data_IF_307851072437
#
_entry.id   IF_307851072437
#
_cell.length_a   1.000
_cell.length_b   1.000
_cell.length_c   1.000
_cell.angle_alpha   90.00
_cell.angle_beta   90.00
_cell.angle_gamma   90.00
#
_symmetry.space_group_name_H-M   'P 1'
#
loop_
_entity.id
_entity.type
_entity.pdbx_description
1 polymer ?
#
# COMPACT_ATOMS: atom_id res chain seq x y z
N UNK A 1 -6.90 31.97 -16.83
CA UNK A 1 -6.84 30.65 -17.27
C UNK A 1 -6.60 29.54 -15.83
N UNK A 2 -7.08 28.19 -15.76
CA UNK A 2 -7.06 27.21 -14.69
C UNK A 2 -5.45 26.92 -15.24
N UNK A 3 -4.57 26.28 -14.18
CA UNK A 3 -4.04 25.25 -14.22
C UNK A 3 -3.62 23.86 -14.79
N UNK A 4 -2.72 23.28 -15.90
CA UNK A 4 -2.78 22.24 -16.41
C UNK A 4 -2.26 21.21 -15.62
N UNK A 5 -2.23 20.04 -15.28
CA UNK A 5 -1.86 18.82 -14.28
C UNK A 5 -0.91 18.43 -15.00
N UNK A 6 0.36 18.38 -15.18
CA UNK A 6 1.78 17.52 -15.04
C UNK A 6 2.44 17.39 -14.48
N UNK A 7 2.56 15.56 -14.72
CA UNK A 7 3.42 14.51 -14.15
C UNK A 7 4.71 13.94 -15.10
N UNK A 8 5.57 14.13 -14.20
CA UNK A 8 6.90 13.02 -15.13
C UNK A 8 7.06 12.45 -14.48
N UNK A 9 7.37 11.39 -14.37
CA UNK A 9 7.00 9.81 -13.24
C UNK A 9 7.33 8.54 -13.83
N UNK A 10 8.06 7.38 -13.50
CA UNK A 10 7.63 5.79 -13.99
C UNK A 10 6.15 5.36 -13.16
N UNK A 11 5.16 5.10 -14.05
CA UNK A 11 4.18 4.87 -13.33
C UNK A 11 4.26 3.19 -12.56
N UNK A 12 5.50 2.26 -12.99
CA UNK A 12 5.51 1.29 -11.77
C UNK A 12 5.60 1.86 -10.60
N UNK A 13 6.31 3.14 -10.09
CA UNK A 13 7.14 3.40 -9.27
C UNK A 13 5.73 4.94 -8.59
N UNK A 14 4.90 5.21 -9.57
CA UNK A 14 4.18 6.04 -9.45
C UNK A 14 2.64 6.18 -9.49
N UNK A 15 1.86 6.32 -8.74
CA UNK A 15 0.49 5.69 -8.41
C UNK A 15 -0.45 6.83 -8.88
N UNK A 16 -0.07 8.25 -8.92
CA UNK A 16 -0.39 9.40 -9.40
C UNK A 16 -0.59 9.36 -11.19
N UNK A 17 0.59 8.84 -11.50
CA UNK A 17 0.41 8.61 -13.29
C UNK A 17 -0.45 7.60 -13.59
N UNK A 18 0.05 6.55 -13.03
CA UNK A 18 -0.49 5.07 -12.93
C UNK A 18 -2.22 5.44 -12.97
N UNK A 19 -2.80 5.92 -12.04
CA UNK A 19 -4.51 6.17 -12.21
C UNK A 19 -4.64 7.38 -13.28
N UNK A 20 -3.62 7.65 -13.27
CA UNK A 20 -4.33 9.05 -14.83
C UNK A 20 -4.32 8.74 -16.00
N UNK A 21 -3.82 7.30 -16.06
CA UNK A 21 -3.46 6.81 -17.42
C UNK A 21 -3.32 5.56 -17.60
N UNK A 22 -3.95 4.60 -16.40
CA UNK A 22 -3.96 3.28 -16.45
C UNK A 22 -2.57 2.23 -17.10
N UNK A 23 -1.56 3.17 -17.43
CA UNK A 23 -0.71 2.47 -18.23
C UNK A 23 1.02 2.40 -17.19
N UNK A 24 1.21 0.98 -17.90
CA UNK A 24 2.58 0.68 -16.94
C UNK A 24 3.87 0.78 -17.66
N UNK A 25 4.39 1.71 -17.55
CA UNK A 25 5.75 1.63 -17.58
C UNK A 25 7.01 2.05 -16.89
N UNK A 26 7.93 1.25 -16.78
CA UNK A 26 9.41 1.14 -15.82
C UNK A 26 10.30 2.68 -15.84
N UNK A 27 9.97 3.13 -17.28
CA UNK A 27 10.52 4.64 -17.56
C UNK A 27 9.75 5.97 -17.44
N UNK A 28 10.27 6.64 -16.69
CA UNK A 28 9.42 8.12 -16.72
C UNK A 28 9.21 8.76 -17.87
N UNK A 29 7.94 8.97 -18.32
CA UNK A 29 7.24 9.73 -19.12
C UNK A 29 6.35 10.80 -18.67
N UNK A 30 5.66 11.50 -19.38
CA UNK A 30 4.77 12.87 -19.36
C UNK A 30 3.35 12.45 -19.22
N UNK A 31 2.74 13.08 -18.32
CA UNK A 31 1.71 13.06 -18.52
C UNK A 31 1.01 14.35 -18.55
N UNK A 32 0.18 14.92 -18.83
CA UNK A 32 -0.76 16.32 -19.25
C UNK A 32 -1.71 16.26 -19.39
N UNK A 33 -2.69 17.11 -18.24
CA UNK A 33 -4.38 17.11 -18.39
C UNK A 33 -3.96 18.60 -18.81
N UNK A 34 -4.95 19.17 -19.71
CA UNK A 34 -5.46 20.22 -20.07
C UNK A 34 -6.51 20.42 -21.31
N UNK A 35 -7.22 21.23 -20.36
CA UNK A 35 -8.62 21.28 -21.22
C UNK A 35 -9.43 20.08 -21.40
N UNK A 36 -9.96 19.49 -20.28
CA UNK A 36 -10.40 18.17 -19.92
C UNK A 36 -10.16 17.02 -20.90
N UNK A 37 -8.31 17.08 -21.33
CA UNK A 37 -8.10 16.17 -22.45
C UNK A 37 -6.94 15.75 -21.60
N UNK A 38 -6.83 14.45 -21.46
CA UNK A 38 -5.26 13.67 -21.18
C UNK A 38 -4.46 13.45 -22.41
N UNK A 39 -3.37 13.49 -22.28
CA UNK A 39 -1.91 13.42 -23.57
C UNK A 39 -0.72 12.45 -22.77
N UNK A 40 -0.29 12.02 -23.30
CA UNK A 40 1.18 11.20 -22.74
C UNK A 40 2.23 12.00 -23.64
N UNK A 41 3.58 12.19 -23.48
CA UNK A 41 4.49 11.87 -24.45
C UNK A 41 5.92 11.11 -24.02
N UNK A 42 5.24 9.97 -25.07
CA UNK A 42 6.29 8.73 -24.73
C UNK A 42 7.50 8.52 -25.55
N UNK A 43 8.99 7.98 -25.39
CA UNK A 43 9.62 7.24 -26.21
C UNK A 43 9.27 6.43 -27.04
N UNK A 44 10.19 6.20 -27.98
CA UNK A 44 10.38 5.15 -29.29
C UNK A 44 9.44 3.75 -28.78
N UNK A 45 10.73 3.52 -27.32
CA UNK A 45 9.94 1.77 -26.61
C UNK A 45 8.70 1.51 -26.54
N UNK A 46 8.19 2.90 -25.83
CA UNK A 46 6.31 2.54 -25.07
C UNK A 46 5.59 3.51 -26.01
N UNK A 47 5.95 3.57 -27.12
CA UNK A 47 4.92 4.50 -28.16
C UNK A 47 3.72 3.74 -28.65
N UNK A 48 4.36 2.43 -28.95
CA UNK A 48 3.12 1.63 -29.30
C UNK A 48 2.06 0.83 -28.67
N UNK A 49 3.11 0.73 -27.29
CA UNK A 49 2.49 0.23 -26.16
C UNK A 49 1.26 1.51 -26.15
N UNK A 50 1.84 2.36 -25.33
CA UNK A 50 0.72 3.50 -24.79
C UNK A 50 -0.19 3.66 -25.48
N UNK A 51 -0.44 4.03 -27.05
CA UNK A 51 -1.21 3.57 -28.10
C UNK A 51 -2.76 2.47 -27.68
N UNK A 52 -2.17 1.62 -27.38
CA UNK A 52 -3.21 0.40 -27.32
C UNK A 52 -3.36 0.12 -25.89
N UNK A 53 -2.61 0.64 -24.47
CA UNK A 53 -2.91 0.14 -23.37
C UNK A 53 -3.71 1.60 -22.75
N UNK A 54 -2.67 2.82 -22.86
CA UNK A 54 -2.94 3.74 -22.17
C UNK A 54 -4.44 4.28 -22.35
N UNK A 55 -5.30 4.82 -21.02
CA UNK A 55 -6.45 4.93 -20.91
C UNK A 55 -6.39 6.94 -21.20
N UNK A 56 -6.34 7.46 -22.35
CA UNK A 56 -5.93 8.95 -22.77
C UNK A 56 -6.26 9.35 -24.02
N UNK A 57 -6.25 10.41 -24.13
CA UNK A 57 -7.10 11.23 -25.69
C UNK A 57 -5.86 10.89 -26.56
N UNK A 58 -4.47 11.60 -25.82
CA UNK A 58 -3.72 11.74 -27.15
C UNK A 58 -1.98 11.08 -26.71
N UNK A 59 -1.71 10.54 -27.55
CA UNK A 59 -0.50 10.12 -27.50
C UNK A 59 0.54 10.40 -28.39
N UNK A 60 1.36 11.15 -27.86
CA UNK A 60 2.78 12.08 -28.39
C UNK A 60 3.79 11.46 -28.63
N UNK A 61 4.50 11.40 -29.46
CA UNK A 61 6.04 10.79 -29.59
C UNK A 61 6.91 12.05 -29.22
N UNK A 62 8.05 11.39 -28.46
CA UNK A 62 8.97 12.45 -28.05
C UNK A 62 10.46 12.51 -29.03
N UNK A 63 10.36 11.90 -29.77
CA UNK A 63 11.36 11.61 -30.84
C UNK A 63 10.95 12.64 -32.33
N UNK A 64 9.61 12.87 -32.05
CA UNK A 64 8.56 13.72 -33.38
C UNK A 64 8.94 14.98 -32.29
N UNK A 65 8.25 15.34 -31.47
CA UNK A 65 8.44 16.77 -30.98
C UNK A 65 9.77 17.39 -30.42
N UNK A 66 11.11 16.13 -30.47
CA UNK A 66 12.46 16.41 -30.06
C UNK A 66 13.15 16.81 -31.25
N UNK A 67 12.83 15.98 -32.49
CA UNK A 67 13.14 16.86 -34.04
C UNK A 67 12.74 17.85 -34.58
N UNK A 68 11.40 18.23 -34.40
CA UNK A 68 10.79 19.67 -34.88
C UNK A 68 11.37 20.79 -33.89
N UNK A 69 12.06 20.49 -32.52
CA UNK A 69 12.99 21.71 -32.69
C UNK A 69 14.59 21.64 -32.49
N UNK A 70 15.13 20.44 -32.82
CA UNK A 70 16.51 20.49 -33.03
C UNK A 70 16.98 21.13 -33.62
N UNK A 71 18.27 21.44 -33.66
CA UNK A 71 18.74 22.63 -34.12
C UNK A 71 19.60 21.84 -35.90
N UNK A 72 19.85 21.90 -37.02
CA UNK A 72 19.78 21.71 -37.95
C UNK A 72 21.94 21.33 -37.79
N UNK A 73 22.33 22.30 -37.04
CA UNK A 73 23.55 21.41 -36.40
C UNK A 73 24.25 21.95 -34.83
N UNK A 74 24.29 21.28 -34.29
CA UNK A 74 24.90 21.35 -32.63
C UNK A 74 24.31 20.32 -32.19
N UNK A 75 24.39 21.00 -30.79
CA UNK A 75 23.56 19.88 -29.37
C UNK A 75 22.33 19.87 -29.61
N UNK A 76 21.75 18.59 -29.48
CA UNK A 76 20.12 18.20 -29.10
C UNK A 76 19.83 18.93 -28.20
N UNK A 77 18.83 18.98 -28.03
CA UNK A 77 17.60 19.65 -27.34
C UNK A 77 17.76 18.67 -25.88
N UNK A 78 17.93 19.14 -24.55
CA UNK A 78 17.64 18.77 -23.63
C UNK A 78 16.13 18.73 -23.20
N UNK A 79 16.38 17.27 -22.62
CA UNK A 79 14.74 16.73 -22.23
C UNK A 79 13.48 17.52 -21.65
N UNK A 80 13.96 19.06 -20.93
CA UNK A 80 13.16 20.25 -20.14
C UNK A 80 12.78 20.92 -21.54
N UNK A 81 13.28 21.20 -22.81
CA UNK A 81 13.30 21.98 -23.65
C UNK A 81 12.29 20.81 -24.56
N UNK A 82 12.33 19.92 -24.40
CA UNK A 82 11.26 19.17 -25.46
C UNK A 82 10.27 18.83 -24.71
N UNK A 83 9.82 19.15 -23.35
CA UNK A 83 8.52 18.96 -22.48
C UNK A 83 8.37 20.48 -22.64
N UNK A 84 8.79 21.51 -22.73
CA UNK A 84 8.65 22.85 -22.67
C UNK A 84 8.04 23.37 -23.98
N UNK A 85 8.18 23.02 -25.32
CA UNK A 85 7.94 23.10 -26.79
C UNK A 85 6.76 22.14 -26.92
N UNK A 86 6.63 21.17 -26.30
CA UNK A 86 5.51 19.82 -26.40
C UNK A 86 4.00 20.90 -25.29
N UNK A 87 4.32 20.93 -24.29
CA UNK A 87 3.55 22.19 -23.31
C UNK A 87 2.99 23.47 -24.12
N UNK A 88 3.88 23.76 -24.55
CA UNK A 88 3.76 24.94 -25.61
C UNK A 88 2.55 24.87 -26.60
N UNK A 89 2.75 23.73 -26.92
CA UNK A 89 2.12 23.28 -28.70
C UNK A 89 0.85 22.86 -28.08
N UNK A 90 0.63 22.87 -26.56
CA UNK A 90 -0.82 22.34 -25.75
C UNK A 90 -1.16 23.63 -25.60
N UNK A 91 -0.78 24.52 -25.32
CA UNK A 91 -1.21 25.85 -24.36
C UNK A 91 -0.85 25.25 -23.03
N UNK A 92 -0.56 24.86 -22.80
CA UNK A 92 -0.05 24.72 -21.15
C UNK A 92 1.07 24.98 -20.79
N UNK A 93 1.61 26.36 -20.60
CA UNK A 93 2.48 27.03 -19.94
C UNK A 93 2.51 27.43 -18.81
N UNK A 94 1.13 26.73 -18.06
CA UNK A 94 1.04 27.15 -16.97
C UNK A 94 0.61 25.65 -16.13
N UNK A 95 1.61 25.21 -15.22
CA UNK A 95 1.29 24.06 -14.97
C UNK A 95 1.15 23.90 -13.39
N UNK A 96 0.38 22.62 -12.70
CA UNK A 96 0.09 22.15 -11.64
C UNK A 96 1.10 20.73 -11.53
N UNK A 97 1.75 20.85 -10.63
CA UNK A 97 2.74 19.12 -10.49
C UNK A 97 2.44 18.53 -9.32
N UNK A 98 2.79 17.50 -8.86
CA UNK A 98 2.81 16.85 -7.62
C UNK A 98 4.01 17.59 -6.88
N UNK A 99 3.83 17.42 -4.97
CA UNK A 99 4.53 18.17 -4.16
C UNK A 99 6.25 17.55 -4.28
N UNK A 100 5.87 15.89 -4.81
CA UNK A 100 7.14 15.39 -4.92
C UNK A 100 7.74 15.45 -6.54
N UNK A 101 7.53 16.38 -7.22
CA UNK A 101 8.14 16.78 -8.75
C UNK A 101 9.36 16.76 -8.64
N UNK A 102 10.13 16.32 -9.62
CA UNK A 102 11.58 16.18 -9.49
C UNK A 102 12.05 17.74 -9.50
N UNK A 103 13.04 18.65 -8.55
CA UNK A 103 13.21 19.65 -8.60
C UNK A 103 14.35 19.98 -10.06
N UNK A 104 14.87 19.33 -10.19
CA UNK A 104 15.70 19.57 -11.42
C UNK A 104 15.24 19.61 -12.32
N UNK A 105 14.36 19.15 -12.83
CA UNK A 105 13.10 19.23 -13.76
C UNK A 105 12.25 20.67 -13.85
N UNK A 106 11.35 21.02 -12.83
CA UNK A 106 11.08 21.92 -12.35
C UNK A 106 11.67 23.10 -12.31
N UNK A 107 12.79 23.01 -12.20
CA UNK A 107 14.11 24.36 -12.75
C UNK A 107 14.36 24.58 -14.04
N UNK A 108 14.57 23.51 -14.24
CA UNK A 108 14.61 23.34 -16.13
C UNK A 108 13.47 23.65 -17.22
N UNK A 109 12.19 23.68 -16.53
CA UNK A 109 11.32 24.11 -16.98
C UNK A 109 10.71 25.34 -16.94
N UNK A 110 11.06 26.04 -15.66
CA UNK A 110 10.92 27.15 -15.68
C UNK A 110 12.16 27.94 -16.32
N UNK A 111 13.44 27.84 -16.35
CA UNK A 111 13.97 28.24 -17.44
C UNK A 111 14.06 28.35 -18.98
N UNK A 112 12.73 27.54 -19.03
CA UNK A 112 11.94 27.25 -20.28
C UNK A 112 10.89 28.01 -20.42
N UNK A 113 10.62 28.43 -19.83
CA UNK A 113 9.22 29.95 -19.89
C UNK A 113 8.18 28.96 -19.23
N UNK A 114 8.06 28.05 -18.70
CA UNK A 114 6.90 27.37 -17.87
C UNK A 114 6.54 27.31 -16.48
N UNK A 115 5.41 28.13 -16.20
CA UNK A 115 5.34 28.42 -14.49
C UNK A 115 4.79 27.10 -14.16
N UNK A 116 5.92 26.75 -13.30
CA UNK A 116 5.60 25.44 -12.56
C UNK A 116 5.07 25.63 -11.03
N UNK A 117 4.13 25.29 -10.72
CA UNK A 117 3.38 25.24 -9.13
C UNK A 117 3.34 23.51 -8.94
N UNK A 118 3.98 23.44 -7.33
CA UNK A 118 3.00 22.56 -6.90
C UNK A 118 2.18 22.56 -6.13
N UNK A 119 1.58 21.19 -5.71
CA UNK A 119 0.15 21.07 -5.29
C UNK A 119 0.34 20.99 -3.91
N UNK A 120 -0.35 21.37 -2.84
CA UNK A 120 -0.03 21.45 -1.47
C UNK A 120 -1.65 19.81 -1.33
N UNK A 121 -0.75 18.88 -0.74
CA UNK A 121 -2.18 17.76 -0.54
C UNK A 121 -1.77 16.79 -1.90
N UNK A 122 -2.86 15.48 -1.93
CA UNK A 122 -2.93 14.17 -3.02
C UNK A 122 -3.08 15.39 -4.39
N UNK A 123 -2.41 14.67 -4.73
CA UNK A 123 -2.35 15.55 -6.77
C UNK A 123 -3.86 15.12 -7.16
N UNK A 124 -4.56 13.82 -7.13
CA UNK A 124 -5.54 13.33 -7.54
C UNK A 124 -6.26 13.06 -6.25
N UNK A 125 -7.06 14.00 -5.68
CA UNK A 125 -8.39 14.01 -4.13
C UNK A 125 -9.22 12.83 -4.73
N UNK A 126 -9.80 12.56 -5.89
CA UNK A 126 -10.58 11.37 -6.62
C UNK A 126 -10.20 9.93 -6.28
N UNK A 127 -8.99 10.18 -6.31
CA UNK A 127 -8.10 8.44 -5.44
C UNK A 127 -9.04 7.97 -4.20
N UNK A 128 -9.30 9.09 -3.54
CA UNK A 128 -9.97 9.00 -1.77
C UNK A 128 -11.15 7.55 -2.33
N UNK A 129 -12.22 8.18 -3.20
CA UNK A 129 -13.17 7.33 -3.51
C UNK A 129 -13.56 6.46 -4.28
N UNK A 130 -13.69 5.17 -4.00
CA UNK A 130 -12.92 4.26 -5.15
C UNK A 130 -14.43 3.76 -5.86
N UNK A 131 -14.45 4.05 -6.82
CA UNK A 131 -15.56 3.63 -8.18
C UNK A 131 -15.70 2.13 -7.78
N UNK A 132 -16.49 1.42 -8.18
CA UNK A 132 -16.82 0.12 -8.30
C UNK A 132 -15.83 -0.94 -9.10
N UNK A 133 -14.95 -0.18 -9.96
CA UNK A 133 -14.44 -0.98 -10.40
C UNK A 133 -12.93 -1.16 -10.10
N UNK A 134 -12.90 0.02 -9.30
CA UNK A 134 -11.27 0.38 -8.49
C UNK A 134 -11.78 -0.72 -7.14
N UNK A 135 -12.73 -0.79 -6.67
CA UNK A 135 -13.10 -1.83 -5.34
C UNK A 135 -12.77 -2.87 -5.97
N UNK A 136 -13.18 -3.54 -7.31
CA UNK A 136 -12.94 -4.90 -7.85
C UNK A 136 -11.39 -5.28 -8.40
N UNK A 137 -10.80 -3.77 -8.60
CA UNK A 137 -9.42 -4.38 -8.38
C UNK A 137 -8.50 -4.74 -7.02
N UNK A 138 -9.12 -3.73 -5.99
CA UNK A 138 -8.63 -3.86 -4.36
C UNK A 138 -9.10 -5.33 -4.39
N UNK A 139 -10.57 -5.84 -4.35
CA UNK A 139 -10.55 -7.30 -3.74
C UNK A 139 -10.13 -8.02 -4.44
N UNK A 140 -9.50 -8.16 -5.74
CA UNK A 140 -8.69 -9.01 -6.84
C UNK A 140 -7.32 -9.02 -5.86
N UNK A 141 -6.60 -8.39 -5.73
CA UNK A 141 -5.35 -7.85 -5.25
C UNK A 141 -5.40 -8.50 -3.40
N UNK A 142 -6.64 -8.08 -2.60
CA UNK A 142 -6.87 -9.09 -1.43
C UNK A 142 -7.13 -10.48 -1.61
N UNK A 143 -7.37 -11.04 -2.62
CA UNK A 143 -7.50 -12.61 -2.88
C UNK A 143 -6.07 -13.06 -3.02
N UNK A 144 -5.22 -12.19 -3.88
CA UNK A 144 -3.84 -12.56 -4.20
C UNK A 144 -3.31 -12.89 -2.66
N UNK A 145 -3.05 -11.71 -1.97
CA UNK A 145 -2.83 -11.55 -0.11
C UNK A 145 -3.31 -12.67 0.84
N UNK A 146 -4.59 -13.11 0.57
CA UNK A 146 -5.08 -14.01 1.19
C UNK A 146 -4.55 -15.58 0.06
N UNK A 147 -4.25 -15.59 -0.98
CA UNK A 147 -3.43 -17.03 -0.83
C UNK A 147 -2.45 -16.91 -0.56
N UNK A 148 -1.15 -15.95 -0.16
CA UNK A 148 -0.18 -15.94 0.58
C UNK A 148 -0.34 -16.02 2.02
N UNK A 149 -1.26 -15.55 2.30
CA UNK A 149 -1.53 -16.22 3.91
C UNK A 149 -2.06 -17.43 4.21
N UNK A 150 -2.90 -17.90 2.99
CA UNK A 150 -3.28 -19.52 2.87
C UNK A 150 -2.07 -20.55 3.26
N UNK A 151 -0.98 -20.14 1.95
CA UNK A 151 0.04 -20.79 2.12
C UNK A 151 0.73 -20.50 3.31
N UNK A 152 1.14 -19.29 4.15
CA UNK A 152 1.91 -19.55 5.30
C UNK A 152 1.12 -20.47 6.34
N UNK A 153 0.00 -19.98 6.40
CA UNK A 153 -1.23 -21.06 7.49
C UNK A 153 -0.61 -22.60 7.42
N UNK A 154 -0.98 -22.83 5.95
CA UNK A 154 -0.77 -24.65 5.31
C UNK A 154 0.74 -24.94 5.78
N UNK A 155 2.04 -24.26 6.19
CA UNK A 155 3.25 -24.16 6.05
C UNK A 155 3.74 -24.65 7.66
N UNK A 156 2.88 -23.41 8.49
CA UNK A 156 2.81 -23.63 9.55
C UNK A 156 2.00 -24.67 10.73
N UNK A 157 0.60 -25.29 9.90
CA UNK A 157 0.33 -26.41 10.48
C UNK A 157 1.01 -27.64 10.02
N UNK A 158 1.60 -27.82 8.72
CA UNK A 158 2.40 -28.93 8.42
C UNK A 158 3.75 -29.13 9.48
N UNK A 159 3.91 -27.97 9.93
CA UNK A 159 5.48 -28.00 10.47
C UNK A 159 5.44 -28.97 11.79
N UNK A 160 6.56 -29.59 11.66
CA UNK A 160 6.91 -30.22 13.29
C UNK A 160 7.40 -29.59 14.66
N UNK A 161 6.97 -29.63 15.62
CA UNK A 161 7.17 -28.82 16.90
C UNK A 161 8.81 -29.59 17.04
N UNK A 162 10.09 -29.24 17.16
CA UNK A 162 11.26 -29.79 17.51
C UNK A 162 11.59 -30.23 19.19
N UNK A 163 12.49 -31.21 19.87
CA UNK A 163 12.91 -30.59 21.31
C UNK A 163 13.63 -29.47 21.42
N UNK A 164 14.19 -28.59 20.75
CA UNK A 164 13.98 -27.28 21.22
C UNK A 164 13.49 -26.02 21.21
N UNK A 165 12.01 -26.55 20.57
CA UNK A 165 11.17 -25.73 20.30
C UNK A 165 11.28 -25.12 19.14
N UNK A 166 12.00 -25.13 18.07
CA UNK A 166 12.25 -24.68 16.85
C UNK A 166 11.18 -25.43 16.22
N UNK A 167 10.43 -24.90 14.93
CA UNK A 167 9.57 -25.19 13.63
C UNK A 167 10.33 -25.96 12.80
N UNK A 168 10.08 -26.90 12.55
CA UNK A 168 11.06 -27.62 11.16
C UNK A 168 9.41 -28.09 9.92
N UNK A 169 10.13 -27.63 8.57
CA UNK A 169 9.38 -28.20 7.54
C UNK A 169 10.47 -28.63 6.72
N UNK A 170 9.46 -29.97 6.16
CA UNK A 170 10.25 -30.54 4.59
C UNK A 170 11.86 -31.08 5.80
N UNK A 171 12.01 -31.90 6.47
CA UNK A 171 13.13 -31.71 7.54
C UNK A 171 14.64 -30.58 7.86
N UNK A 172 13.91 -29.55 7.12
CA UNK A 172 14.69 -27.80 8.03
C UNK A 172 14.30 -27.40 8.65
N UNK A 173 14.84 -26.55 9.44
CA UNK A 173 14.50 -25.85 10.20
C UNK A 173 13.31 -24.49 9.46
N UNK A 174 12.64 -23.79 10.19
CA UNK A 174 11.54 -23.35 9.35
C UNK A 174 12.09 -22.08 9.94
N UNK A 175 12.48 -21.14 9.18
CA UNK A 175 12.83 -19.45 9.73
C UNK A 175 12.12 -18.54 8.71
N UNK A 176 12.01 -17.47 9.41
CA UNK A 176 10.85 -16.32 8.79
C UNK A 176 11.27 -15.97 7.58
N UNK A 177 12.61 -16.00 7.23
CA UNK A 177 13.32 -16.14 5.64
C UNK A 177 12.47 -17.05 4.90
N UNK A 178 12.23 -18.17 5.01
CA UNK A 178 11.99 -18.98 4.55
C UNK A 178 10.07 -19.29 4.28
N UNK A 179 9.77 -19.26 5.30
CA UNK A 179 8.38 -18.60 5.07
C UNK A 179 7.80 -17.73 4.08
N UNK A 180 8.53 -16.60 4.57
CA UNK A 180 8.12 -15.59 3.49
C UNK A 180 8.28 -15.78 2.27
N UNK A 181 9.33 -16.48 1.99
CA UNK A 181 9.95 -17.03 0.54
C UNK A 181 8.91 -17.82 -0.41
N UNK A 182 7.96 -18.78 0.69
CA UNK A 182 6.86 -19.50 0.24
C UNK A 182 6.11 -19.05 -0.28
N UNK A 183 5.36 -17.70 1.20
CA UNK A 183 4.19 -16.89 1.18
C UNK A 183 4.57 -15.63 -0.61
N UNK A 184 5.73 -15.61 -0.35
CA UNK A 184 5.77 -14.25 -1.97
C UNK A 184 5.95 -15.47 -3.10
N UNK A 185 6.39 -16.49 -3.07
CA UNK A 185 5.63 -17.85 -4.14
C UNK A 185 4.59 -17.90 -4.37
N UNK A 186 4.13 -17.72 -3.27
CA UNK A 186 2.43 -18.03 -3.91
C UNK A 186 1.49 -16.68 -4.17
N UNK A 187 1.99 -15.66 -3.97
CA UNK A 187 1.50 -14.58 -4.71
C UNK A 187 2.01 -14.18 -5.60
N UNK A 188 3.20 -14.95 -5.54
CA UNK A 188 3.48 -14.51 -7.75
C UNK A 188 3.01 -15.82 -8.13
N UNK A 189 2.62 -16.57 -8.05
CA UNK A 189 1.44 -17.65 -8.30
C UNK A 189 0.13 -17.45 -8.81
N UNK A 190 -0.23 -16.57 -7.70
CA UNK A 190 -1.61 -16.26 -8.02
C UNK A 190 -1.53 -14.53 -8.62
N UNK A 191 -0.57 -13.95 -9.11
CA UNK A 191 -0.76 -12.94 -10.11
C UNK A 191 0.00 -11.63 -9.41
N UNK A 192 0.56 -11.67 -8.07
CA UNK A 192 0.93 -10.32 -7.65
C UNK A 192 2.12 -10.58 -7.92
N UNK A 193 2.90 -9.11 -7.11
CA UNK A 193 4.12 -8.80 -7.29
C UNK A 193 4.63 -9.14 -6.09
N UNK A 194 5.70 -9.83 -5.44
CA UNK A 194 6.72 -10.05 -4.26
C UNK A 194 7.47 -8.87 -4.65
N UNK A 195 7.74 -8.39 -3.26
CA UNK A 195 8.77 -6.88 -2.88
C UNK A 195 9.19 -7.38 -1.64
N UNK A 196 9.27 -8.85 -1.18
CA UNK A 196 10.71 -9.00 -0.44
C UNK A 196 10.13 -8.29 1.03
N UNK A 197 9.07 -7.55 1.61
CA UNK A 197 8.57 -6.74 2.62
C UNK A 197 7.57 -7.65 3.20
N UNK A 198 7.04 -9.04 2.77
CA UNK A 198 5.84 -9.80 3.64
C UNK A 198 6.53 -9.60 5.22
N UNK A 199 5.92 -9.31 6.10
CA UNK A 199 6.34 -9.70 7.64
C UNK A 199 5.84 -11.07 7.84
N UNK A 200 6.93 -11.57 8.53
CA UNK A 200 6.66 -13.26 9.09
C UNK A 200 7.72 -13.37 10.65
N UNK A 201 6.94 -12.25 11.54
CA UNK A 201 7.46 -11.87 12.69
C UNK A 201 7.19 -12.82 14.35
N UNK A 202 8.26 -13.22 14.79
CA UNK A 202 8.10 -14.52 15.70
C UNK A 202 8.45 -14.07 16.97
N UNK A 203 7.34 -14.39 18.32
CA UNK A 203 8.06 -14.13 19.83
C UNK A 203 8.14 -12.35 19.75
N UNK A 204 9.16 -12.29 20.58
CA UNK A 204 9.38 -10.79 20.79
C UNK A 204 9.75 -9.76 19.60
N UNK A 205 10.40 -10.36 18.24
CA UNK A 205 10.27 -9.60 17.27
C UNK A 205 8.90 -8.99 16.59
N UNK A 206 7.87 -9.90 16.73
CA UNK A 206 6.61 -9.32 16.49
C UNK A 206 6.21 -7.92 17.75
N UNK A 207 6.88 -7.88 18.62
CA UNK A 207 6.73 -6.21 19.21
C UNK A 207 7.33 -5.10 18.25
N UNK A 208 7.81 -4.83 17.00
CA UNK A 208 8.34 -4.03 16.68
C UNK A 208 7.44 -4.39 15.24
N UNK A 209 6.18 -3.48 14.91
CA UNK A 209 5.07 -3.58 14.23
C UNK A 209 6.20 -3.35 12.65
N UNK A 210 7.07 -3.33 12.19
CA UNK A 210 7.70 -3.06 11.19
C UNK A 210 8.65 -4.52 11.04
N UNK A 211 9.29 -4.52 12.30
CA UNK A 211 10.06 -6.06 11.79
C UNK A 211 9.50 -7.60 10.71
N UNK A 212 10.29 -7.27 10.02
CA UNK A 212 9.97 -8.20 9.21
C UNK A 212 10.05 -9.89 9.34
N UNK A 213 10.93 -9.87 10.45
CA UNK A 213 11.50 -11.26 10.92
C UNK A 213 12.72 -11.59 10.36
N UNK A 214 12.82 -12.87 11.42
CA UNK A 214 14.52 -13.37 11.00
C UNK A 214 14.81 -14.92 11.77
N UNK A 215 15.82 -15.58 11.21
CA UNK A 215 15.31 -16.89 11.80
C UNK A 215 15.08 -17.47 11.94
N UNK A 216 14.87 -18.66 13.30
CA UNK A 216 14.13 -19.65 13.22
C UNK A 216 12.72 -19.08 13.95
N UNK A 217 11.90 -19.82 13.41
CA UNK A 217 10.53 -19.62 14.21
C UNK A 217 10.22 -21.07 15.42
N UNK A 218 9.45 -19.93 16.34
CA UNK A 218 9.15 -21.01 17.75
C UNK A 218 8.13 -21.56 17.43
N UNK A 219 8.05 -22.53 17.94
CA UNK A 219 6.80 -23.20 18.33
C UNK A 219 6.18 -22.25 20.16
N UNK A 220 4.70 -21.88 20.34
CA UNK A 220 4.51 -22.13 21.46
C UNK A 220 4.67 -19.98 21.35
N UNK A 221 4.93 -19.47 20.38
CA UNK A 221 4.87 -17.69 20.38
C UNK A 221 3.86 -17.40 18.94
N UNK A 222 3.71 -16.33 19.18
CA UNK A 222 3.10 -15.35 18.44
C UNK A 222 3.53 -14.89 17.01
N UNK A 223 2.99 -14.86 16.34
CA UNK A 223 3.73 -15.11 14.87
C UNK A 223 2.99 -14.37 13.89
N UNK A 224 3.03 -13.16 13.70
CA UNK A 224 2.46 -11.80 12.93
C UNK A 224 2.59 -12.45 11.33
N UNK A 225 1.84 -12.87 10.68
CA UNK A 225 2.11 -12.55 9.25
C UNK A 225 1.13 -11.29 8.83
N UNK A 226 2.33 -10.61 7.88
CA UNK A 226 1.75 -9.01 7.53
C UNK A 226 1.81 -9.23 5.81
N UNK A 227 1.31 -9.16 5.23
CA UNK A 227 1.12 -9.65 3.84
C UNK A 227 0.27 -8.38 2.75
N UNK A 228 1.25 -7.90 1.67
CA UNK A 228 0.48 -6.47 0.89
C UNK A 228 1.24 -6.65 -0.14
N UNK A 229 0.53 -7.42 -0.98
CA UNK A 229 1.12 -7.57 -2.59
C UNK A 229 0.19 -6.48 -3.10
N UNK A 230 0.89 -6.37 -4.59
CA UNK A 230 0.20 -5.57 -5.60
C UNK A 230 -0.20 -6.34 -6.56
N UNK A 231 -0.93 -6.70 -7.48
CA UNK A 231 -1.45 -7.40 -8.27
C UNK A 231 -0.97 -6.64 -8.94
N UNK A 232 -0.22 -7.87 -9.99
CA UNK A 232 0.64 -7.47 -11.09
C UNK A 232 0.52 -6.93 -12.47
N UNK A 233 -0.78 -6.75 -12.69
CA UNK A 233 -1.69 -6.60 -14.24
C UNK A 233 -2.38 -5.16 -13.27
N UNK A 234 -3.16 -4.55 -12.48
CA UNK A 234 -3.83 -4.01 -12.43
C UNK A 234 -3.24 -2.28 -11.57
N UNK A 235 -1.75 -3.02 -10.16
CA UNK A 235 -1.28 -2.11 -9.47
C UNK A 235 -1.60 -1.96 -8.48
N UNK A 236 -3.20 -2.51 -8.53
CA UNK A 236 -3.84 -2.58 -7.46
C UNK A 236 -3.34 -2.96 -5.43
N UNK A 237 -3.32 -2.74 -4.74
CA UNK A 237 -2.42 -3.40 -3.20
C UNK A 237 -3.88 -4.22 -2.82
N UNK A 238 -3.69 -5.10 -2.16
CA UNK A 238 -4.20 -5.91 -1.36
C UNK A 238 -3.55 -5.85 0.31
N UNK A 239 -4.25 -5.69 1.65
CA UNK A 239 -3.24 -5.90 2.21
C UNK A 239 -4.17 -6.92 3.30
N UNK A 240 -3.58 -7.76 4.40
CA UNK A 240 -4.04 -8.47 5.57
C UNK A 240 -3.24 -8.90 6.59
N UNK A 241 -3.46 -9.02 7.85
CA UNK A 241 -2.39 -9.47 8.97
C UNK A 241 -3.21 -10.27 10.02
N UNK A 242 -2.54 -11.37 10.05
CA UNK A 242 -2.91 -12.55 11.30
C UNK A 242 -2.09 -12.54 11.83
N UNK A 243 -2.55 -13.27 13.48
CA UNK A 243 -1.55 -13.31 14.27
C UNK A 243 -1.58 -14.70 14.85
N UNK A 244 -1.10 -15.81 14.51
CA UNK A 244 -1.44 -17.15 14.70
C UNK A 244 -0.27 -17.85 16.05
N UNK A 245 -0.12 -18.76 16.16
CA UNK A 245 0.46 -19.62 17.28
C UNK A 245 0.54 -21.09 16.96
N UNK A 246 1.99 -21.70 16.82
CA UNK A 246 2.27 -23.12 16.45
C UNK A 246 2.19 -24.13 17.87
N UNK A 247 1.37 -24.55 17.66
CA UNK A 247 0.89 -25.15 19.13
C UNK A 247 0.13 -24.38 20.23
N UNK A 248 0.25 -24.76 21.67
CA UNK A 248 -0.23 -24.33 21.98
C UNK A 248 0.22 -22.64 22.77
N UNK A 249 -0.90 -21.40 22.77
CA UNK A 249 -0.84 -20.20 23.82
C UNK A 249 -0.57 -20.49 24.95
N UNK A 250 0.20 -19.68 25.44
CA UNK A 250 -0.28 -19.14 27.03
C UNK A 250 -1.53 -18.53 27.18
N UNK A 251 -2.20 -18.25 28.54
CA UNK A 251 -3.02 -17.26 28.87
C UNK A 251 -3.00 -15.63 28.30
N UNK A 252 -1.54 -15.50 28.67
CA UNK A 252 -1.29 -14.26 28.56
C UNK A 252 -1.72 -14.27 27.18
N UNK A 253 -0.87 -14.73 26.07
CA UNK A 253 -0.81 -14.30 24.57
C UNK A 253 -2.66 -15.05 24.09
N UNK A 254 -3.23 -15.27 24.75
CA UNK A 254 -4.99 -15.62 24.40
C UNK A 254 -5.29 -14.43 24.50
N UNK A 255 -5.08 -13.70 25.76
CA UNK A 255 -5.98 -12.71 26.22
C UNK A 255 -5.37 -11.24 25.44
N UNK A 256 -4.07 -11.68 25.13
CA UNK A 256 -3.69 -10.33 24.36
C UNK A 256 -4.31 -10.51 22.88
N UNK A 257 -4.05 -11.81 22.12
CA UNK A 257 -4.58 -11.94 21.20
C UNK A 257 -6.37 -11.46 20.97
N UNK A 258 -7.14 -12.00 21.92
CA UNK A 258 -8.87 -11.43 22.46
C UNK A 258 -8.97 -10.36 22.38
N UNK A 259 -8.31 -9.42 23.35
CA UNK A 259 -8.56 -8.37 23.87
C UNK A 259 -8.06 -7.37 22.04
N UNK A 260 -7.24 -7.41 21.42
CA UNK A 260 -6.72 -7.04 19.87
C UNK A 260 -7.91 -7.51 19.09
N UNK A 261 -8.38 -9.04 19.10
CA UNK A 261 -9.37 -8.44 18.12
C UNK A 261 -10.82 -8.60 18.35
N UNK A 262 -11.08 -8.25 19.79
CA UNK A 262 -12.13 -7.35 20.22
C UNK A 262 -12.11 -6.25 19.95
N UNK A 263 -10.76 -5.14 19.87
CA UNK A 263 -10.65 -3.76 19.36
C UNK A 263 -10.86 -4.15 17.81
N UNK A 264 -10.63 -4.95 17.31
CA UNK A 264 -11.10 -4.76 15.44
C UNK A 264 -12.68 -4.80 15.14
N UNK A 265 -13.26 -5.75 16.11
CA UNK A 265 -14.93 -6.47 15.71
C UNK A 265 -15.25 -4.72 16.57
N UNK A 266 -14.80 -3.93 17.54
CA UNK A 266 -15.57 -2.89 17.75
C UNK A 266 -15.13 -1.57 16.59
N UNK A 267 -13.62 -1.53 16.53
CA UNK A 267 -13.90 -0.75 15.05
C UNK A 267 -14.59 -0.81 13.85
N UNK A 268 -14.63 -2.09 13.14
CA UNK A 268 -15.85 -2.15 12.71
C UNK A 268 -17.01 -2.29 12.89
N UNK A 269 -17.42 -2.18 13.83
CA UNK A 269 -18.87 -1.75 14.17
C UNK A 269 -19.08 -0.36 14.15
N UNK A 270 -18.38 0.40 14.56
CA UNK A 270 -18.60 1.90 14.71
C UNK A 270 -18.29 2.55 13.30
N UNK A 271 -17.74 1.86 12.31
CA UNK A 271 -16.95 2.86 11.42
C UNK A 271 -18.57 3.05 10.41
N UNK A 272 -18.77 4.03 9.98
CA UNK A 272 -20.35 4.49 9.19
C UNK A 272 -19.95 6.23 8.76
N UNK A 273 -20.46 6.48 7.47
CA UNK A 273 -20.36 7.69 7.47
C UNK A 273 -20.78 8.80 8.50
N UNK A 274 -20.09 10.00 8.22
CA UNK A 274 -20.24 10.45 9.16
C UNK A 274 -19.04 10.79 10.46
N UNK A 275 -18.93 9.20 11.02
CA UNK A 275 -17.89 9.08 12.14
C UNK A 275 -16.43 9.50 12.20
N UNK A 276 -16.02 10.00 13.01
CA UNK A 276 -14.15 10.29 12.70
C UNK A 276 -13.40 9.29 13.11
N UNK A 277 -12.27 9.19 12.44
CA UNK A 277 -11.69 8.01 12.45
C UNK A 277 -10.74 8.29 13.74
N UNK A 278 -10.92 9.47 14.54
CA UNK A 278 -9.85 9.52 16.00
C UNK A 278 -10.88 9.05 17.04
N UNK A 279 -12.09 9.13 16.75
CA UNK A 279 -13.03 9.08 17.81
C UNK A 279 -12.77 7.26 17.83
N UNK A 280 -13.21 6.88 16.40
CA UNK A 280 -13.12 5.15 16.65
C UNK A 280 -11.47 4.77 17.35
N UNK A 281 -10.20 5.30 17.28
CA UNK A 281 -8.45 5.04 17.69
C UNK A 281 -9.11 4.92 18.91
N UNK A 282 -9.46 6.27 19.60
CA UNK A 282 -9.20 6.34 20.76
C UNK A 282 -10.20 5.20 21.90
N UNK A 283 -11.45 5.24 21.33
CA UNK A 283 -12.16 3.79 21.48
C UNK A 283 -11.32 2.54 22.22
N UNK A 284 -10.47 2.64 20.82
CA UNK A 284 -9.39 1.25 20.87
C UNK A 284 -8.51 1.08 22.16
N UNK A 285 -8.01 2.24 22.06
CA UNK A 285 -6.80 2.32 22.94
C UNK A 285 -7.56 2.48 24.44
N UNK A 286 -8.59 3.14 24.79
CA UNK A 286 -9.64 3.00 25.99
C UNK A 286 -9.70 1.47 26.49
N UNK A 287 -10.18 0.72 25.07
CA UNK A 287 -10.53 -0.52 25.05
C UNK A 287 -9.30 -1.64 25.62
N UNK A 288 -8.19 -1.85 25.23
CA UNK A 288 -6.88 -2.09 25.44
C UNK A 288 -6.53 -1.48 26.68
N UNK A 289 -6.11 -0.40 26.98
CA UNK A 289 -6.11 0.21 28.49
C UNK A 289 -6.72 -0.35 29.75
N UNK A 290 -7.88 -0.48 29.61
CA UNK A 290 -9.56 -0.99 30.62
C UNK A 290 -8.92 -2.56 30.84
N UNK A 291 -8.42 -3.30 29.44
CA UNK A 291 -7.72 -4.91 29.83
C UNK A 291 -6.43 -5.11 29.90
N UNK A 292 -6.05 -3.70 30.37
CA UNK A 292 -4.44 -4.28 31.14
C UNK A 292 -3.08 -4.38 30.06
N UNK A 293 -3.86 -3.27 28.83
CA UNK A 293 -2.47 -2.73 27.84
C UNK A 293 -2.63 -1.26 27.42
N UNK A 294 -2.24 -0.89 28.15
CA UNK A 294 -1.86 0.87 28.04
C UNK A 294 -0.99 1.01 27.06
N UNK A 295 -1.05 2.14 26.74
CA UNK A 295 0.40 2.88 25.47
C UNK A 295 0.85 3.31 26.49
N UNK A 296 2.18 2.64 26.57
CA UNK A 296 3.47 3.36 27.22
C UNK A 296 4.58 3.38 26.62
N UNK A 297 6.31 3.77 27.61
CA UNK A 297 7.33 3.49 27.49
C UNK A 297 7.49 2.53 28.52
N UNK A 298 8.09 1.61 28.57
CA UNK A 298 8.98 0.51 29.76
C UNK A 298 10.02 -0.03 29.34
N UNK A 299 10.95 0.45 29.60
CA UNK A 299 12.16 0.12 29.92
C UNK A 299 12.89 0.57 28.32
N UNK A 300 12.74 1.49 28.19
CA UNK A 300 13.09 2.35 27.05
C UNK A 300 12.32 1.79 25.78
N UNK A 301 11.28 1.12 25.38
CA UNK A 301 10.47 0.53 24.69
C UNK A 301 8.84 0.76 24.86
N UNK A 302 8.65 0.81 23.34
CA UNK A 302 6.93 1.14 23.27
C UNK A 302 6.33 -0.24 23.36
N UNK A 303 4.96 0.05 24.32
CA UNK A 303 3.78 -1.63 24.58
C UNK A 303 2.91 -0.64 24.73
N UNK A 304 2.20 -1.37 24.26
CA UNK A 304 0.72 -1.19 24.06
C UNK A 304 0.43 -1.12 22.17
N UNK A 305 -0.81 -0.16 22.28
CA UNK A 305 -1.18 0.48 20.81
C UNK A 305 -0.83 1.65 20.03
N UNK A 306 0.56 1.81 19.41
CA UNK A 306 1.27 2.85 19.41
C UNK A 306 1.22 3.16 17.89
N UNK A 307 0.32 2.68 16.98
CA UNK A 307 0.40 2.97 15.50
C UNK A 307 -0.88 3.95 14.79
N UNK A 308 -1.32 3.69 13.83
CA UNK A 308 -2.72 4.59 13.55
C UNK A 308 -3.71 2.74 13.50
N UNK A 309 -4.83 2.80 13.32
CA UNK A 309 -5.91 2.06 13.63
C UNK A 309 -5.77 1.71 12.27
N UNK A 310 -5.23 2.54 11.50
CA UNK A 310 -5.85 2.08 9.72
C UNK A 310 -5.16 2.73 9.18
N UNK A 311 -5.23 2.86 7.82
CA UNK A 311 -4.77 3.66 6.21
C UNK A 311 -5.70 3.52 5.51
N UNK A 312 -5.51 4.35 4.09
CA UNK A 312 -6.44 3.89 2.69
C UNK A 312 -5.64 3.19 2.32
N UNK A 313 -6.55 2.47 1.86
CA UNK A 313 -5.54 1.55 0.41
C UNK A 313 -5.92 1.29 -1.15
N UNK A 314 -5.28 1.64 -1.97
CA UNK A 314 -5.53 1.68 -3.41
C UNK A 314 -4.36 1.52 -4.10
N UNK A 315 -3.64 2.40 -4.90
CA UNK A 315 -2.58 2.52 -5.96
C UNK A 315 -0.84 1.61 -4.89
N UNK A 316 -1.29 2.58 -3.83
CA UNK A 316 -0.57 2.54 -2.86
C UNK A 316 -1.06 1.97 -1.60
N UNK A 317 0.23 1.08 -0.52
CA UNK A 317 -0.06 0.85 0.63
C UNK A 317 -0.66 1.70 1.42
N UNK A 318 -0.54 2.37 1.48
CA UNK A 318 -0.64 4.09 2.65
C UNK A 318 -0.94 4.79 1.35
N UNK A 319 -2.31 5.18 1.18
CA UNK A 319 -3.21 6.23 0.59
C UNK A 319 -3.77 7.32 1.32
N UNK A 320 -4.40 7.93 0.88
CA UNK A 320 -5.91 8.87 1.61
C UNK A 320 -6.77 8.05 1.26
N UNK A 321 -8.20 8.06 2.36
CA UNK A 321 -7.54 8.72 3.58
C UNK A 321 -7.02 8.13 5.06
N UNK A 322 -6.43 9.19 5.74
CA UNK A 322 -5.58 8.62 6.96
C UNK A 322 -6.51 8.50 7.71
N UNK A 323 -6.76 7.13 8.62
CA UNK A 323 -7.95 6.88 9.33
C UNK A 323 -8.01 8.08 10.50
N UNK A 324 -7.34 8.39 11.19
CA UNK A 324 -7.04 9.07 12.27
C UNK A 324 -7.33 10.68 12.00
N UNK A 325 -7.54 11.29 11.07
CA UNK A 325 -7.94 12.52 10.45
C UNK A 325 -8.90 12.38 9.47
N UNK A 326 -9.73 11.16 9.30
CA UNK A 326 -10.76 11.51 8.17
C UNK A 326 -12.29 11.50 9.07
N UNK A 327 -12.69 12.16 8.75
CA UNK A 327 -14.48 11.87 8.73
C UNK A 327 -15.05 11.01 7.80
N UNK A 328 -15.22 9.58 8.01
CA UNK A 328 -15.42 8.54 6.79
C UNK A 328 -16.67 9.13 6.07
N UNK A 329 -16.72 8.78 4.61
CA UNK A 329 -17.56 8.58 3.54
C UNK A 329 -17.62 7.65 2.73
N UNK A 330 -18.95 7.42 2.06
CA UNK A 330 -18.92 6.04 1.57
C UNK A 330 -18.36 6.25 0.44
N UNK A 331 -17.33 5.24 -0.19
CA UNK A 331 -16.78 4.94 -1.18
C UNK A 331 -15.06 4.86 -0.94
N UNK A 332 -14.76 5.09 0.07
CA UNK A 332 -13.34 5.03 1.08
C UNK A 332 -13.36 3.06 1.15
N UNK A 333 -12.23 3.15 0.83
CA UNK A 333 -11.37 1.95 1.10
C UNK A 333 -10.20 1.63 2.20
N UNK A 334 -10.54 1.41 2.88
CA UNK A 334 -9.32 1.54 4.52
C UNK A 334 -9.19 0.13 4.79
N UNK A 335 -7.59 0.32 5.31
CA UNK A 335 -7.41 -1.31 6.76
C UNK A 335 -7.94 -0.92 8.07
N UNK A 336 -8.47 -1.96 8.68
CA UNK A 336 -8.70 -1.44 10.35
C UNK A 336 -7.58 -2.55 11.02
N UNK A 337 -7.26 -2.40 11.56
CA UNK A 337 -5.49 -3.06 11.68
C UNK A 337 -5.27 -2.94 13.41
N UNK A 338 -5.89 -2.84 14.25
CA UNK A 338 -5.42 -2.70 15.47
C UNK A 338 -4.48 -3.73 15.46
N UNK A 339 -3.10 -3.17 16.86
CA UNK A 339 -2.25 -4.10 16.98
C UNK A 339 -2.25 -4.08 18.70
N UNK A 340 -1.64 -4.95 19.38
CA UNK A 340 -1.24 -5.07 20.85
C UNK A 340 0.27 -5.45 20.94
N UNK A 341 1.00 -4.60 21.50
CA UNK A 341 2.61 -5.24 20.97
C UNK A 341 3.04 -4.91 22.96
N UNK A 342 3.47 -6.30 23.31
CA UNK A 342 3.55 -6.68 24.50
C UNK A 342 4.91 -7.55 24.78
N UNK A 343 6.24 -6.79 25.10
CA UNK A 343 7.51 -6.93 25.20
C UNK A 343 7.41 -8.25 26.18
N UNK A 344 7.76 -9.31 26.22
CA UNK A 344 8.06 -10.54 26.95
C UNK A 344 6.88 -11.63 27.07
N UNK A 345 5.55 -11.08 26.14
CA UNK A 345 4.67 -11.86 25.60
C UNK A 345 4.81 -12.09 24.01
N UNK A 346 4.40 -10.72 23.22
CA UNK A 346 4.63 -10.88 22.24
C UNK A 346 3.66 -9.53 21.18
N UNK A 347 3.80 -10.07 20.21
CA UNK A 347 2.57 -8.82 19.23
C UNK A 347 1.45 -9.71 18.58
N UNK A 348 0.74 -8.90 18.96
CA UNK A 348 -0.85 -9.26 18.24
C UNK A 348 -1.29 -8.64 17.01
N UNK A 349 -1.68 -8.43 15.73
CA UNK A 349 -2.21 -7.46 14.94
C UNK A 349 -2.93 -8.34 14.40
N UNK A 350 -4.60 -7.57 13.87
CA UNK A 350 -5.70 -8.12 13.35
C UNK A 350 -6.03 -7.37 12.19
N UNK A 351 -5.98 -7.33 10.77
CA UNK A 351 -6.11 -6.62 9.89
C UNK A 351 -7.01 -7.53 9.18
N UNK A 352 -7.90 -6.19 8.54
CA UNK A 352 -8.67 -6.77 7.30
C UNK A 352 -8.88 -5.13 6.82
N UNK A 353 -9.10 -5.12 5.39
CA UNK A 353 -9.67 -4.27 4.75
C UNK A 353 -11.35 -3.94 4.54
N UNK A 354 -11.54 -2.83 4.22
CA UNK A 354 -13.01 -2.50 4.06
C UNK A 354 -13.43 -1.20 3.13
N UNK A 355 -14.59 -1.50 2.91
CA UNK A 355 -15.60 -0.37 1.88
C UNK A 355 -16.02 0.26 2.85
N UNK A 356 -16.15 1.47 3.41
CA UNK A 356 -16.98 2.11 3.53
C UNK A 356 -18.44 2.24 2.51
N UNK A 357 -19.53 1.68 3.22
CA UNK A 357 -20.94 1.86 2.12
C UNK A 357 -22.23 3.18 3.32
N UNK A 358 -22.99 3.37 2.47
CA UNK A 358 -23.88 3.94 2.59
C UNK A 358 -24.37 4.32 4.50
N UNK A 359 -24.00 2.97 4.70
CA UNK A 359 -24.98 2.46 5.93
C UNK A 359 -23.79 1.69 7.12
N UNK A 360 -22.63 1.79 7.02
CA UNK A 360 -21.79 0.92 7.38
C UNK A 360 -20.67 0.57 6.77
N UNK A 361 -19.59 -0.40 7.08
CA UNK A 361 -18.60 -1.08 6.53
C UNK A 361 -19.01 -2.05 6.53
N UNK A 362 -18.12 -2.65 4.93
CA UNK A 362 -18.42 -3.81 4.19
C UNK A 362 -17.01 -4.39 4.49
N UNK A 363 -16.70 -5.64 4.72
CA UNK A 363 -15.44 -5.94 4.67
C UNK A 363 -15.21 -6.68 3.19
N UNK A 364 -13.93 -6.27 2.81
CA UNK A 364 -13.54 -6.84 2.07
C UNK A 364 -12.64 -8.16 2.04
N UNK A 365 -11.79 -7.96 2.94
CA UNK A 365 -11.31 -9.87 3.44
C UNK A 365 -12.48 -10.75 3.54
N UNK A 366 -11.63 -12.14 3.30
CA UNK A 366 -12.27 -12.93 3.89
C UNK A 366 -12.00 -14.27 4.69
N UNK A 367 -10.82 -13.67 4.56
CA UNK A 367 -9.99 -15.11 5.34
C UNK A 367 -9.81 -15.27 6.72
N UNK A 368 -10.12 -16.31 7.29
CA UNK A 368 -10.41 -16.63 8.99
C UNK A 368 -9.37 -15.91 9.55
N UNK A 369 -9.69 -16.05 11.39
CA UNK A 369 -8.63 -15.74 12.08
C UNK A 369 -8.49 -16.64 13.11
N UNK A 370 -7.34 -17.81 12.23
CA UNK A 370 -7.10 -18.90 13.04
C UNK A 370 -5.91 -18.51 13.98
N UNK A 371 -6.36 -19.35 15.63
CA UNK A 371 -5.40 -18.90 16.34
C UNK A 371 -3.82 -19.79 16.91
N UNK A 372 -4.73 -20.99 17.18
CA UNK A 372 -3.64 -21.74 17.21
C UNK A 372 -3.82 -22.97 15.79
N UNK A 373 -2.77 -23.70 15.43
CA UNK A 373 -2.67 -23.82 14.71
C UNK A 373 -2.02 -25.53 14.87
#
# INVERSE_FOLDING_TARGET
MARSNLIIAASESNADILYATGFRAPDAFVFLETGGRKHILLNDLEIDRGRTQATVDVVDSYSVVSSAIAPKHGKQPTFAKVVAAWLASKKATKVRVPEAFPYGIARDLKKAGIDVKPTTGPFFPAREIKSPSEVQGIEQAIRIAENGMARGIEILRASTIRKDATLSYQRKVLTSEALRAEIECAIIRAGGEARGDTIVACGDQACDPHERGSGPIRAHQLIILDIFPRDAKTGWFGDITRTVVRGQATDDQRTLWETCLNGQKSALKSIKPGINGSDIHELIKANFAARGFPTSVHEGRWRGFFHGTGHGLGLEVHEHPRFSTTTFVPGQVLTVEPGIYWPGVGGVRHEDVILVTKSGARLLTSFPKPFEL
#
